data_IF_010237379115
#
_entry.id   IF_010237379115
#
_cell.length_a   1.000
_cell.length_b   1.000
_cell.length_c   1.000
_cell.angle_alpha   90.00
_cell.angle_beta   90.00
_cell.angle_gamma   90.00
#
_symmetry.space_group_name_H-M   'P 1'
#
loop_
_entity.id
_entity.type
_entity.pdbx_description
1 polymer ?
#
# COMPACT_ATOMS: atom_id res chain seq x y z
N UNK A 1 -1.99 -16.70 -19.64
CA UNK A 1 -2.09 -16.03 -20.03
C UNK A 1 -0.98 -14.98 -19.02
N UNK A 2 -0.19 -14.10 -19.50
CA UNK A 2 0.75 -12.85 -18.88
C UNK A 2 -0.40 -12.13 -18.27
N UNK A 3 -0.31 -11.66 -16.74
CA UNK A 3 -0.72 -10.87 -16.67
C UNK A 3 -0.65 -9.07 -17.05
N UNK A 4 -1.28 -8.41 -17.59
CA UNK A 4 -1.75 -7.18 -18.42
C UNK A 4 -2.20 -6.27 -17.52
N UNK A 5 -1.79 -4.84 -17.77
CA UNK A 5 -2.15 -4.31 -17.08
C UNK A 5 -2.62 -2.85 -18.10
N UNK A 6 -3.85 -1.92 -18.49
CA UNK A 6 -4.42 -1.06 -19.19
C UNK A 6 -4.08 0.03 -18.86
N UNK A 7 -2.48 0.89 -19.78
CA UNK A 7 -2.15 2.49 -19.80
C UNK A 7 -3.11 3.43 -20.11
N UNK A 8 -3.44 4.46 -19.73
CA UNK A 8 -4.51 5.68 -19.99
C UNK A 8 -3.97 5.30 -21.85
N UNK A 9 -3.22 5.41 -22.23
CA UNK A 9 -3.13 5.37 -23.71
C UNK A 9 -3.10 4.38 -24.65
N UNK A 10 -4.56 3.07 -23.98
CA UNK A 10 -4.66 1.79 -24.38
C UNK A 10 -3.72 0.80 -24.52
N UNK A 11 -2.41 1.36 -23.85
CA UNK A 11 -0.95 0.36 -24.09
C UNK A 11 -1.30 -0.96 -22.93
N UNK A 12 -0.71 -2.12 -23.27
CA UNK A 12 -0.60 -3.39 -22.11
C UNK A 12 0.49 -3.41 -22.20
N UNK A 13 0.84 -3.59 -20.64
CA UNK A 13 2.17 -3.60 -19.89
C UNK A 13 1.77 -5.18 -19.16
N UNK A 14 2.91 -5.89 -19.24
CA UNK A 14 3.23 -7.33 -18.66
C UNK A 14 3.23 -6.57 -17.07
N UNK A 15 2.96 -7.78 -15.97
CA UNK A 15 2.57 -7.20 -14.72
C UNK A 15 4.32 -7.19 -13.67
N UNK A 16 5.02 -8.13 -13.99
CA UNK A 16 6.69 -7.71 -13.90
C UNK A 16 7.28 -6.28 -14.32
N UNK A 17 6.56 -5.31 -14.95
CA UNK A 17 6.88 -4.25 -15.10
C UNK A 17 6.19 -2.74 -14.63
N UNK A 18 5.52 -3.31 -13.48
CA UNK A 18 4.73 -2.98 -12.73
C UNK A 18 5.15 -1.13 -12.58
N UNK A 19 6.94 -1.02 -12.49
CA UNK A 19 7.09 0.19 -12.33
C UNK A 19 7.32 1.46 -13.22
N UNK A 20 7.28 0.64 -14.36
CA UNK A 20 7.25 0.92 -15.78
C UNK A 20 5.53 1.15 -15.59
N UNK A 21 4.84 1.01 -15.62
CA UNK A 21 3.47 1.29 -15.49
C UNK A 21 2.85 2.24 -14.70
N UNK A 22 3.77 2.39 -13.64
CA UNK A 22 3.64 3.52 -12.54
C UNK A 22 4.31 4.52 -13.48
N UNK A 23 5.80 4.77 -14.20
CA UNK A 23 6.64 5.63 -14.37
C UNK A 23 5.55 6.21 -16.02
N UNK A 24 4.57 5.41 -16.67
CA UNK A 24 3.86 5.96 -17.79
C UNK A 24 2.75 6.41 -17.61
N UNK A 25 1.90 5.98 -16.03
CA UNK A 25 0.47 6.82 -15.05
C UNK A 25 0.93 8.18 -14.59
N UNK A 26 2.50 8.03 -14.29
CA UNK A 26 2.91 9.56 -13.62
C UNK A 26 3.18 10.38 -14.85
N UNK A 27 3.81 9.87 -16.00
CA UNK A 27 3.69 10.60 -17.29
C UNK A 27 2.22 11.41 -18.03
N UNK A 28 1.37 10.16 -17.70
CA UNK A 28 -0.09 10.75 -17.98
C UNK A 28 -0.71 11.95 -17.16
N UNK A 29 -0.38 11.92 -15.99
CA UNK A 29 -1.12 12.79 -15.11
C UNK A 29 -0.52 14.40 -14.80
N UNK A 30 0.88 14.00 -15.54
CA UNK A 30 1.39 15.77 -15.75
C UNK A 30 0.68 16.91 -16.71
N UNK A 31 -0.10 16.46 -17.52
CA UNK A 31 -1.18 17.25 -18.17
C UNK A 31 -2.44 17.73 -17.48
N UNK A 32 -2.18 17.40 -16.01
CA UNK A 32 -3.23 17.75 -15.25
C UNK A 32 -3.38 18.85 -14.02
N UNK A 33 -1.96 19.47 -14.27
CA UNK A 33 -1.59 20.48 -13.83
C UNK A 33 -0.69 20.64 -12.47
N UNK A 34 -0.33 19.41 -12.09
CA UNK A 34 0.35 19.08 -11.10
C UNK A 34 1.90 19.42 -11.77
N UNK A 35 3.31 19.08 -11.10
CA UNK A 35 4.00 19.27 -11.30
C UNK A 35 4.89 17.53 -11.36
N UNK A 36 5.52 17.00 -12.85
CA UNK A 36 5.53 15.24 -12.39
C UNK A 36 6.18 15.07 -11.40
N UNK A 37 7.11 16.00 -11.17
CA UNK A 37 8.56 15.61 -10.06
C UNK A 37 7.41 15.63 -8.14
N UNK A 38 6.16 16.71 -7.95
CA UNK A 38 5.45 16.88 -7.24
C UNK A 38 5.13 15.26 -7.20
N UNK A 39 4.38 15.12 -7.87
CA UNK A 39 3.48 13.44 -7.70
C UNK A 39 4.03 12.24 -7.52
N UNK A 40 5.28 12.68 -8.15
CA UNK A 40 6.28 11.24 -7.88
C UNK A 40 7.21 11.24 -6.72
N UNK A 41 6.56 11.87 -5.37
CA UNK A 41 6.93 12.13 -4.02
C UNK A 41 5.69 11.14 -3.35
N UNK A 42 4.13 11.26 -3.74
CA UNK A 42 3.47 10.93 -3.37
C UNK A 42 3.50 9.62 -3.06
N UNK A 43 3.26 8.86 -2.28
CA UNK A 43 2.74 7.55 -2.19
C UNK A 43 1.92 7.03 -1.55
N UNK A 44 0.63 6.22 -1.99
CA UNK A 44 -0.34 5.50 -1.51
C UNK A 44 -0.30 4.32 -1.55
N UNK A 45 0.10 3.79 -0.37
CA UNK A 45 0.17 2.33 0.07
C UNK A 45 -1.14 1.58 0.63
N UNK A 46 -1.48 0.63 -0.03
CA UNK A 46 -2.74 0.04 0.10
C UNK A 46 -2.13 -1.35 0.92
N UNK A 47 -2.78 -1.41 1.93
CA UNK A 47 -2.71 -3.03 2.74
C UNK A 47 -4.13 -3.67 2.72
N UNK A 48 -4.32 -4.78 2.00
CA UNK A 48 -5.34 -5.37 2.28
C UNK A 48 -6.07 -6.31 3.35
N UNK A 49 -7.12 -6.81 3.30
CA UNK A 49 -7.44 -7.47 4.52
C UNK A 49 -6.84 -8.92 4.26
N UNK A 50 -8.04 -10.12 5.57
CA UNK A 50 -7.68 -11.29 5.36
C UNK A 50 -8.78 -11.62 4.31
N UNK A 51 -8.54 -13.04 3.79
CA UNK A 51 -9.19 -13.84 2.77
C UNK A 51 -8.41 -13.02 1.79
N UNK A 52 -7.33 -12.72 1.06
CA UNK A 52 -6.46 -12.32 -0.19
C UNK A 52 -5.28 -13.58 0.08
N UNK A 53 -4.97 -14.34 -0.64
CA UNK A 53 -3.53 -14.45 -1.26
C UNK A 53 -3.13 -13.44 -2.16
N UNK A 54 -1.85 -14.34 -2.45
CA UNK A 54 -1.55 -13.09 -3.22
C UNK A 54 -1.84 -12.95 -4.82
N UNK A 55 -2.61 -13.67 -5.03
CA UNK A 55 -3.63 -13.76 -7.00
C UNK A 55 -4.85 -12.75 -6.46
N UNK A 56 -5.44 -12.48 -5.31
CA UNK A 56 -6.33 -12.09 -4.81
C UNK A 56 -6.18 -10.51 -4.11
N UNK A 57 -4.51 -10.43 -3.85
CA UNK A 57 -4.51 -9.24 -3.22
C UNK A 57 -4.06 -8.11 -4.90
N UNK A 58 -3.82 -8.78 -6.23
CA UNK A 58 -3.32 -8.43 -7.00
C UNK A 58 -4.48 -7.62 -7.86
N UNK A 59 -5.84 -8.48 -7.45
CA UNK A 59 -7.04 -8.45 -8.12
C UNK A 59 -7.22 -7.57 -7.32
N UNK A 60 -7.68 -7.13 -5.69
CA UNK A 60 -8.00 -6.23 -5.00
C UNK A 60 -7.36 -4.22 -5.13
N UNK A 61 -5.90 -4.81 -5.37
CA UNK A 61 -4.94 -3.74 -5.39
C UNK A 61 -5.42 -2.76 -6.62
N UNK A 62 -5.49 -3.86 -7.46
CA UNK A 62 -5.81 -3.14 -9.28
C UNK A 62 -7.27 -2.94 -9.08
N UNK A 63 -8.56 -3.06 -8.29
CA UNK A 63 -9.28 -2.24 -7.99
C UNK A 63 -9.33 -1.18 -7.34
N UNK A 64 -8.35 -1.58 -6.29
CA UNK A 64 -8.57 -0.25 -5.18
C UNK A 64 -7.70 1.03 -6.19
N UNK A 65 -6.42 0.39 -6.61
CA UNK A 65 -5.81 1.50 -7.83
C UNK A 65 -6.51 2.23 -8.68
N UNK A 66 -7.93 1.62 -9.44
CA UNK A 66 -8.52 2.09 -10.57
C UNK A 66 -9.27 3.16 -9.72
N UNK A 67 -10.08 2.96 -8.38
CA UNK A 67 -10.87 3.63 -7.63
C UNK A 67 -10.38 5.27 -7.39
N UNK A 68 -9.02 4.90 -6.53
CA UNK A 68 -7.90 6.04 -6.14
C UNK A 68 -7.83 6.81 -7.31
N UNK A 69 -7.41 6.10 -8.43
CA UNK A 69 -6.98 6.94 -9.62
C UNK A 69 -8.51 8.18 -10.09
N UNK A 70 -10.07 7.07 -9.96
CA UNK A 70 -11.10 7.69 -10.80
C UNK A 70 -11.49 8.90 -9.39
N UNK A 71 -10.76 9.10 -8.43
CA UNK A 71 -11.09 10.01 -6.96
C UNK A 71 -9.78 11.04 -7.32
N UNK A 72 -9.40 11.21 -8.67
CA UNK A 72 -8.30 12.03 -8.47
C UNK A 72 -6.72 11.65 -7.99
N UNK A 73 -6.39 10.58 -7.15
CA UNK A 73 -5.24 10.34 -7.15
C UNK A 73 -4.03 10.21 -8.55
N UNK A 74 -2.82 10.64 -8.35
CA UNK A 74 -1.91 10.88 -9.14
C UNK A 74 -0.61 10.37 -9.15
N UNK A 75 -0.52 10.21 -7.77
CA UNK A 75 0.93 9.45 -7.42
C UNK A 75 1.03 7.86 -7.14
N UNK A 76 2.41 7.83 -6.91
CA UNK A 76 2.72 6.51 -6.85
C UNK A 76 1.25 5.41 -6.12
N UNK A 77 1.16 4.32 -6.23
CA UNK A 77 0.14 3.64 -5.39
C UNK A 77 1.09 2.27 -5.44
N UNK A 78 0.64 1.56 -4.46
CA UNK A 78 1.98 0.53 -4.39
C UNK A 78 0.58 -0.22 -3.43
N UNK A 79 0.81 -1.18 -3.61
CA UNK A 79 0.13 -2.45 -3.13
C UNK A 79 1.03 -3.96 -2.23
N UNK A 80 0.60 -3.36 -0.94
CA UNK A 80 1.66 -4.35 0.34
C UNK A 80 1.01 -5.31 0.29
N UNK A 81 1.36 -6.36 -0.14
CA UNK A 81 0.61 -7.43 -0.01
C UNK A 81 1.02 -8.36 1.14
N UNK A 82 0.65 -9.32 1.76
CA UNK A 82 0.97 -10.26 3.03
C UNK A 82 -0.04 -11.76 3.12
N UNK A 83 0.07 -12.63 3.75
CA UNK A 83 -0.42 -14.06 3.59
C UNK A 83 -1.35 -13.76 4.60
N UNK A 84 -2.39 -13.10 4.26
CA UNK A 84 -3.78 -12.80 4.65
C UNK A 84 -4.76 -14.38 4.58
N UNK A 85 -4.63 -14.68 3.60
CA UNK A 85 -5.63 -16.19 3.48
C UNK A 85 -5.00 -17.30 4.16
N UNK A 86 -5.31 -17.60 5.40
CA UNK A 86 -5.18 -19.01 5.92
C UNK A 86 -6.63 -19.98 5.87
N UNK A 87 -7.87 -19.69 5.53
CA UNK A 87 -8.76 -20.14 5.28
C UNK A 87 -9.86 -19.85 6.83
N UNK A 88 -10.78 -19.81 6.22
CA UNK A 88 -11.52 -20.04 7.71
C UNK A 88 -12.04 -21.77 7.75
N UNK A 89 -11.83 -22.38 8.92
CA UNK A 89 -11.96 -22.10 10.32
C UNK A 89 -10.44 -20.94 10.96
N UNK A 90 -9.68 -20.67 10.05
CA UNK A 90 -8.37 -20.35 10.65
C UNK A 90 -8.10 -19.04 11.04
N UNK A 91 -9.05 -18.28 11.34
CA UNK A 91 -8.88 -16.92 11.27
C UNK A 91 -7.40 -15.92 12.59
N UNK A 92 -7.91 -17.09 13.04
CA UNK A 92 -6.20 -16.63 14.17
C UNK A 92 -5.16 -16.54 13.79
N UNK A 93 -5.18 -17.60 12.78
CA UNK A 93 -3.76 -17.67 12.13
C UNK A 93 -3.46 -16.39 11.40
N UNK A 94 -4.48 -15.74 10.54
CA UNK A 94 -4.60 -14.97 9.91
C UNK A 94 -3.89 -13.53 10.85
N UNK A 95 -4.44 -13.27 11.95
CA UNK A 95 -4.18 -12.36 12.93
C UNK A 95 -2.80 -12.56 13.22
N UNK A 96 -2.23 -14.01 13.69
CA UNK A 96 -0.76 -13.86 14.00
C UNK A 96 0.23 -13.55 13.01
N UNK A 97 0.02 -13.79 11.60
CA UNK A 97 0.06 -13.37 10.31
C UNK A 97 0.33 -12.14 10.36
N UNK A 98 -0.55 -11.31 10.54
CA UNK A 98 -0.75 -9.82 10.34
C UNK A 98 0.52 -8.94 11.93
N UNK A 99 0.34 -9.53 13.00
CA UNK A 99 1.54 -9.14 13.59
C UNK A 99 2.81 -9.57 13.05
N UNK A 100 3.26 -10.64 12.58
CA UNK A 100 4.42 -11.69 11.79
C UNK A 100 4.78 -10.31 10.67
N UNK A 101 3.83 -10.03 9.65
CA UNK A 101 3.76 -9.10 8.36
C UNK A 101 4.47 -7.50 8.74
N UNK A 102 3.65 -6.94 10.17
CA UNK A 102 3.98 -5.71 10.30
C UNK A 102 5.34 -5.29 10.62
N UNK A 103 6.76 -6.17 10.86
CA UNK A 103 8.11 -5.59 10.67
C UNK A 103 8.46 -5.35 9.46
N UNK A 104 7.44 -6.06 8.40
CA UNK A 104 8.19 -5.71 7.38
C UNK A 104 7.56 -4.60 6.44
N UNK A 105 6.38 -4.49 6.45
CA UNK A 105 5.79 -3.21 6.12
C UNK A 105 6.42 -1.65 7.02
N UNK A 106 6.87 -1.93 8.28
CA UNK A 106 7.62 -0.71 8.62
C UNK A 106 8.88 -0.96 8.21
N UNK A 107 9.96 -1.93 8.00
CA UNK A 107 11.51 -2.31 6.58
C UNK A 107 10.70 -1.17 5.46
N UNK A 108 9.46 -1.79 5.00
CA UNK A 108 9.56 -1.17 3.48
C UNK A 108 9.28 0.71 3.48
N UNK A 109 8.10 1.03 4.62
CA UNK A 109 8.06 2.46 4.48
C UNK A 109 9.51 2.87 5.53
N UNK A 110 10.17 2.44 6.39
CA UNK A 110 11.86 2.91 6.60
C UNK A 110 12.65 3.26 5.38
N UNK A 111 12.97 2.09 5.10
CA UNK A 111 14.15 1.39 4.39
C UNK A 111 13.81 1.80 3.20
N UNK A 112 12.88 1.36 2.11
CA UNK A 112 12.47 1.69 0.62
C UNK A 112 12.15 2.73 0.47
N UNK A 113 11.01 3.54 1.38
CA UNK A 113 10.55 4.76 1.08
C UNK A 113 11.17 5.70 1.79
N UNK A 114 11.32 6.09 2.51
CA UNK A 114 12.54 6.94 3.18
C UNK A 114 13.71 7.09 2.85
N UNK A 115 14.95 6.19 3.25
CA UNK A 115 16.21 5.92 2.73
C UNK A 115 16.26 6.01 1.19
N UNK A 116 15.76 4.87 0.51
CA UNK A 116 16.58 4.56 -0.65
C UNK A 116 15.53 5.21 -2.03
N UNK A 117 14.42 5.94 -1.39
CA UNK A 117 14.02 6.85 -2.32
C UNK A 117 13.29 8.26 -2.01
N UNK A 118 13.97 8.53 -0.86
CA UNK A 118 14.06 10.01 0.06
C UNK A 118 12.55 10.70 0.07
N UNK A 119 11.78 9.53 0.16
CA UNK A 119 10.31 10.08 0.34
C UNK A 119 9.86 10.71 1.71
N UNK A 120 9.51 11.58 2.16
CA UNK A 120 9.37 12.72 3.44
C UNK A 120 8.26 11.91 3.70
N UNK A 121 8.23 11.94 5.38
CA UNK A 121 6.84 11.80 6.05
C UNK A 121 5.89 12.50 4.89
N UNK A 122 5.59 13.63 4.75
CA UNK A 122 4.46 14.59 4.04
C UNK A 122 3.75 13.43 2.66
N UNK A 123 5.09 12.80 2.12
CA UNK A 123 4.84 12.26 0.71
C UNK A 123 4.13 10.42 1.42
N UNK A 124 4.02 10.26 2.50
CA UNK A 124 3.38 8.95 2.33
C UNK A 124 1.74 8.76 3.20
N UNK A 125 1.11 8.29 2.08
CA UNK A 125 -0.03 8.11 2.95
C UNK A 125 -0.38 6.59 2.85
N UNK A 126 -0.71 6.20 4.03
CA UNK A 126 -1.32 4.49 3.84
C UNK A 126 -2.82 4.59 4.02
N UNK A 127 -3.63 3.53 3.13
CA UNK A 127 -4.11 2.65 3.18
C UNK A 127 -4.87 1.45 3.23
N UNK A 128 -5.44 0.90 4.37
CA UNK A 128 -5.51 -0.28 4.69
C UNK A 128 -7.18 -0.51 5.47
N UNK A 129 -7.10 -2.11 4.92
CA UNK A 129 -8.44 -2.43 5.48
C UNK A 129 -8.82 -3.86 6.03
N UNK A 130 -9.68 -3.83 6.48
CA UNK A 130 -10.24 -5.19 7.51
C UNK A 130 -8.95 -5.15 8.41
N UNK A 131 -8.60 -6.62 8.22
CA UNK A 131 -7.13 -6.88 8.91
C UNK A 131 -5.78 -6.25 8.70
N UNK A 132 -6.05 -6.12 7.26
CA UNK A 132 -4.54 -5.09 7.06
C UNK A 132 -4.39 -3.66 7.81
N UNK A 133 -5.39 -3.39 8.71
CA UNK A 133 -5.50 -2.00 9.79
C UNK A 133 -4.22 -2.43 10.76
N UNK A 134 -4.49 -3.69 10.94
CA UNK A 134 -3.77 -4.42 12.27
C UNK A 134 -2.19 -4.38 11.61
N UNK A 135 -1.79 -4.92 10.76
CA UNK A 135 -0.74 -4.84 9.73
C UNK A 135 0.08 -3.32 9.88
N UNK A 136 -0.63 -2.67 9.59
CA UNK A 136 -0.79 -1.13 9.65
C UNK A 136 -0.48 -0.49 11.16
N UNK A 137 -1.06 -0.54 11.79
CA UNK A 137 -0.80 -0.08 13.17
C UNK A 137 -0.24 -0.57 13.70
N UNK A 138 0.12 -1.96 14.11
CA UNK A 138 1.43 -2.28 14.51
C UNK A 138 2.78 -2.31 13.91
N UNK A 139 2.61 -1.77 12.63
CA UNK A 139 4.25 -1.41 12.07
C UNK A 139 4.21 0.03 12.34
N UNK A 140 3.13 0.91 12.57
CA UNK A 140 3.54 1.96 13.21
C UNK A 140 3.74 2.17 14.76
N UNK A 141 3.04 1.55 15.16
CA UNK A 141 3.45 1.04 17.19
C UNK A 141 4.97 0.65 16.82
N UNK A 142 5.43 -0.51 16.45
CA UNK A 142 6.87 -0.62 16.33
C UNK A 142 8.17 0.63 16.12
N UNK A 143 7.38 1.04 15.21
CA UNK A 143 8.09 2.50 15.16
C UNK A 143 8.18 3.56 16.22
N UNK A 144 7.00 3.53 16.56
CA UNK A 144 6.65 4.61 18.08
C UNK A 144 7.76 3.93 19.15
N UNK A 145 7.97 2.55 19.02
CA UNK A 145 8.53 1.99 19.73
C UNK A 145 10.11 2.36 20.21
N UNK A 146 10.77 2.17 18.60
CA UNK A 146 11.99 2.43 18.38
C UNK A 146 12.07 3.68 18.82
N UNK A 147 11.43 4.80 17.45
CA UNK A 147 11.66 6.35 17.62
C UNK A 147 10.82 7.10 18.52
N UNK A 148 10.32 7.21 19.29
CA UNK A 148 9.27 7.46 20.52
C UNK A 148 8.70 9.26 19.61
N UNK A 149 7.82 10.30 19.10
CA UNK A 149 7.63 11.40 19.04
C UNK A 149 7.85 11.48 17.72
N UNK A 150 8.29 10.38 16.54
CA UNK A 150 8.68 10.99 15.12
C UNK A 150 7.54 10.25 14.17
N UNK A 151 6.63 10.38 13.24
CA UNK A 151 6.26 10.02 12.44
C UNK A 151 6.74 9.20 11.22
N UNK A 152 6.04 8.75 10.58
CA UNK A 152 6.57 7.35 10.08
C UNK A 152 5.82 7.89 8.51
N UNK A 153 4.22 8.66 8.63
CA UNK A 153 3.58 8.48 7.57
C UNK A 153 2.78 9.93 7.83
N UNK A 154 2.09 10.31 6.43
CA UNK A 154 1.73 11.72 6.62
C UNK A 154 0.20 11.59 7.41
N UNK A 155 -1.07 10.52 6.70
CA UNK A 155 -2.01 9.58 6.84
C UNK A 155 -1.95 8.35 6.55
N UNK A 156 -2.79 8.03 7.97
CA UNK A 156 -3.26 6.33 7.70
C UNK A 156 -4.87 6.63 7.27
N UNK A 157 -5.69 5.84 6.27
CA UNK A 157 -7.26 5.91 6.38
C UNK A 157 -7.67 4.23 7.00
N UNK A 158 -8.35 3.80 7.94
CA UNK A 158 -8.40 2.96 8.08
C UNK A 158 -9.90 2.62 7.56
N UNK A 159 -10.17 1.14 6.86
CA UNK A 159 -11.83 1.09 6.47
C UNK A 159 -11.65 -0.28 6.66
N UNK A 160 -13.12 -0.43 7.60
CA UNK A 160 -14.12 -1.60 7.84
C UNK A 160 -12.39 -2.24 9.06
N UNK A 161 -12.45 -1.34 10.06
CA UNK A 161 -11.21 -1.92 10.63
C UNK A 161 -11.29 -2.99 11.54
N UNK A 162 -10.38 -4.23 11.48
CA UNK A 162 -10.88 -5.53 12.65
C UNK A 162 -9.25 -5.17 13.15
N UNK A 163 -9.34 -5.21 14.35
CA UNK A 163 -8.00 -4.60 15.10
C UNK A 163 -7.99 -5.57 15.99
N UNK A 164 -7.24 -5.98 16.89
CA UNK A 164 -6.88 -6.67 18.05
C UNK A 164 -7.12 -5.63 19.28
N UNK A 165 -8.01 -5.61 20.10
CA UNK A 165 -8.23 -4.73 20.94
C UNK A 165 -7.47 -4.01 22.02
N UNK A 166 -5.86 -4.81 22.04
CA UNK A 166 -4.70 -4.08 22.95
C UNK A 166 -3.91 -3.30 21.73
N UNK A 167 -4.17 -3.22 20.72
CA UNK A 167 -2.89 -2.44 19.54
C UNK A 167 -2.87 -0.77 20.15
N UNK A 168 -4.05 -0.67 20.96
CA UNK A 168 -3.76 1.11 21.37
C UNK A 168 -3.10 1.19 23.13
#
# INVERSE_FOLDING_TARGET
AADTYPTEDGRVVPANRFEKYLDALLLSSTNQGGTYDDQKRHYLINVHGAGNDLDASYDSGGEMFIRTYWAGYRGNFVQFSWNGDQGSPFFANNVENAFQTSPALLVFLRDNLHVLRGATVADIDLLSHSLGNQVALDAIRLHQVALPGTSLLHNITCIEAAIWGETF
#
